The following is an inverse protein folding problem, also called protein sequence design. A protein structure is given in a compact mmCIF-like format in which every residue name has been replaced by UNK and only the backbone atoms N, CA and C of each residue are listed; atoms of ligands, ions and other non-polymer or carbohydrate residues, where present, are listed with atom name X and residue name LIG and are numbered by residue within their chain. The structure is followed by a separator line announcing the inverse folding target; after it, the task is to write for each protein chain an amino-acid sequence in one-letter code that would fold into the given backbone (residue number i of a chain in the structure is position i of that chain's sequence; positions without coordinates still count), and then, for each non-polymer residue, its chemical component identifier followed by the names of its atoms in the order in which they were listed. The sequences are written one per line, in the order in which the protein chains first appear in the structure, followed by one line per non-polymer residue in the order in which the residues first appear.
data_IF_665242571157
#
_entry.id   IF_665242571157
#
_cell.length_a   1.000
_cell.length_b   1.000
_cell.length_c   1.000
_cell.angle_alpha   90.00
_cell.angle_beta   90.00
_cell.angle_gamma   90.00
#
_symmetry.space_group_name_H-M   'P 1'
#
loop_
_entity.id
_entity.type
_entity.pdbx_description
1 polymer ?
#
# COMPACT_ATOMS: atom_id res chain seq x y z
N UNK A 1 -1.45 -41.51 11.84
CA UNK A 1 -0.18 -40.33 11.37
C UNK A 1 -0.12 -39.90 9.71
N UNK A 2 -0.11 -40.68 8.69
CA UNK A 2 -0.59 -40.20 7.32
C UNK A 2 -1.63 -39.70 6.81
N UNK A 3 -2.55 -39.86 7.38
CA UNK A 3 -4.11 -39.33 6.86
C UNK A 3 -3.73 -38.05 7.79
N UNK A 4 -3.94 -37.84 9.25
CA UNK A 4 -3.52 -36.72 9.80
C UNK A 4 -2.66 -35.57 9.19
N UNK A 5 -1.48 -36.26 9.03
CA UNK A 5 -0.49 -35.12 8.01
C UNK A 5 -1.31 -34.77 6.42
N UNK A 6 -1.80 -35.45 6.48
CA UNK A 6 -2.33 -35.24 4.66
C UNK A 6 -3.24 -34.22 5.14
N UNK A 7 -4.50 -34.29 5.95
CA UNK A 7 -5.64 -33.66 6.65
C UNK A 7 -4.88 -31.89 6.48
N UNK A 8 -4.08 -32.19 7.33
CA UNK A 8 -2.89 -30.58 7.87
C UNK A 8 -2.51 -30.03 6.92
N UNK A 9 -1.81 -30.61 5.47
CA UNK A 9 -1.28 -30.05 4.25
C UNK A 9 -2.63 -29.53 3.41
N UNK A 10 -3.91 -30.33 3.31
CA UNK A 10 -5.12 -29.77 2.96
C UNK A 10 -5.38 -28.30 3.70
N UNK A 11 -5.59 -28.08 4.87
CA UNK A 11 -5.95 -27.02 5.36
C UNK A 11 -4.84 -25.57 5.15
N UNK A 12 -3.55 -25.96 5.30
CA UNK A 12 -2.96 -25.28 4.99
C UNK A 12 -2.65 -24.89 3.78
N UNK A 13 -3.18 -25.56 2.70
CA UNK A 13 -2.99 -25.48 1.08
C UNK A 13 -4.49 -24.56 0.94
N UNK A 14 -5.57 -24.93 1.68
CA UNK A 14 -6.73 -23.73 1.57
C UNK A 14 -6.47 -22.67 1.80
N UNK A 15 -5.89 -22.46 3.24
CA UNK A 15 -5.29 -21.54 3.64
C UNK A 15 -4.50 -20.04 3.07
N UNK A 16 -3.42 -20.68 2.27
CA UNK A 16 -2.65 -20.15 1.52
C UNK A 16 -3.45 -19.47 0.29
N UNK A 17 -4.12 -20.47 -0.68
CA UNK A 17 -5.55 -19.98 -1.86
C UNK A 17 -6.26 -18.86 -1.23
N UNK A 18 -7.07 -19.14 0.41
CA UNK A 18 -7.60 -17.63 0.44
C UNK A 18 -7.21 -16.31 0.43
N UNK A 19 -5.32 -16.70 1.02
CA UNK A 19 -5.39 -15.42 1.11
C UNK A 19 -4.84 -14.88 -0.12
N UNK A 20 -4.37 -15.77 -1.22
CA UNK A 20 -3.99 -15.32 -2.17
C UNK A 20 -5.04 -14.55 -3.26
N UNK A 21 -6.26 -15.10 -2.74
CA UNK A 21 -7.76 -14.74 -3.53
C UNK A 21 -8.15 -13.22 -3.31
N UNK A 22 -7.50 -12.65 -1.74
CA UNK A 22 -8.37 -11.41 -0.67
C UNK A 22 -8.31 -10.42 -2.17
N UNK A 23 -9.49 -9.51 -2.41
CA UNK A 23 -9.46 -8.66 -3.00
C UNK A 23 -8.71 -7.30 -2.43
N UNK A 24 -8.08 -6.45 -3.28
CA UNK A 24 -7.00 -5.27 -3.21
C UNK A 24 -8.47 -4.19 -3.61
N UNK A 25 -7.74 -3.23 -3.24
CA UNK A 25 -7.95 -1.69 -3.06
C UNK A 25 -7.89 -1.40 -4.54
N UNK A 26 -9.07 -0.88 -5.19
CA UNK A 26 -8.78 -0.01 -6.72
C UNK A 26 -8.40 0.98 -6.69
N UNK A 27 -7.48 1.50 -7.63
CA UNK A 27 -6.60 2.53 -8.01
C UNK A 27 -7.09 3.66 -7.08
N UNK A 28 -8.87 4.39 -6.98
CA UNK A 28 -9.38 5.44 -6.41
C UNK A 28 -9.28 5.67 -5.04
N UNK A 29 -9.68 4.04 -4.32
CA UNK A 29 -9.38 3.79 -2.89
C UNK A 29 -7.95 4.42 -3.04
N UNK A 30 -6.84 3.74 -3.50
CA UNK A 30 -5.74 3.85 -3.25
C UNK A 30 -5.30 5.54 -3.51
N UNK A 31 -5.75 6.37 -4.19
CA UNK A 31 -5.40 7.73 -4.37
C UNK A 31 -5.73 8.47 -3.01
N UNK A 32 -7.27 8.26 -3.01
CA UNK A 32 -7.80 8.64 -1.68
C UNK A 32 -7.27 8.72 -0.09
N UNK A 33 -6.64 7.03 0.08
CA UNK A 33 -6.16 6.83 0.85
C UNK A 33 -4.57 7.48 1.14
N UNK A 34 -3.91 7.52 -0.01
CA UNK A 34 -2.65 8.42 -0.13
C UNK A 34 -2.51 10.07 0.23
N UNK A 35 -3.69 10.24 -0.58
CA UNK A 35 -3.95 11.96 0.21
C UNK A 35 -4.35 12.19 1.34
N UNK A 36 -5.18 11.33 2.09
CA UNK A 36 -5.50 11.74 3.53
C UNK A 36 -4.11 11.71 4.10
N UNK A 37 -3.71 10.24 3.95
CA UNK A 37 -1.90 10.01 5.19
C UNK A 37 -1.26 11.18 4.41
N UNK A 38 -1.16 11.76 3.43
CA UNK A 38 -0.55 13.15 3.37
C UNK A 38 -1.13 14.15 3.58
N UNK A 39 -2.36 14.53 4.07
CA UNK A 39 -3.12 15.38 4.95
C UNK A 39 -2.54 15.20 6.35
N UNK A 40 -2.77 14.29 6.64
CA UNK A 40 -2.69 13.87 8.05
C UNK A 40 -1.68 12.87 8.41
N UNK A 41 -0.37 13.19 7.91
CA UNK A 41 0.32 12.15 8.00
C UNK A 41 1.30 12.37 9.45
N UNK A 42 1.77 10.61 9.73
CA UNK A 42 2.05 10.64 11.58
C UNK A 42 2.83 11.69 11.97
N UNK A 43 3.13 11.58 13.07
CA UNK A 43 4.03 12.67 14.01
C UNK A 43 5.27 12.78 13.70
N UNK A 44 5.99 11.41 13.12
CA UNK A 44 7.64 11.33 12.59
C UNK A 44 7.28 12.14 11.16
N UNK A 45 6.76 12.00 10.33
CA UNK A 45 6.30 13.06 9.31
C UNK A 45 5.98 14.27 9.16
N UNK A 46 5.27 14.39 9.75
CA UNK A 46 3.86 15.64 9.96
C UNK A 46 4.79 16.68 9.46
N UNK A 47 6.09 17.52 9.93
CA UNK A 47 6.87 18.33 9.25
C UNK A 47 7.19 18.94 7.85
N UNK A 48 7.16 17.73 7.05
CA UNK A 48 7.58 17.26 5.98
C UNK A 48 6.00 17.63 4.71
N UNK A 49 4.65 17.78 5.53
CA UNK A 49 4.10 17.60 4.63
C UNK A 49 2.96 19.18 4.75
N UNK A 50 2.97 19.23 6.27
CA UNK A 50 1.57 20.43 6.43
C UNK A 50 1.44 21.51 5.84
N UNK A 51 2.13 22.00 4.60
CA UNK A 51 2.61 23.08 4.30
C UNK A 51 1.76 23.49 2.66
N UNK A 52 1.19 21.96 2.05
CA UNK A 52 0.70 21.47 1.16
C UNK A 52 -0.67 21.65 1.03
N UNK A 53 -1.93 21.78 0.14
CA UNK A 53 -3.22 21.72 -0.23
C UNK A 53 -2.51 20.33 -1.25
N UNK A 54 -2.81 19.03 -0.99
CA UNK A 54 -3.13 17.95 -1.67
C UNK A 54 -4.94 17.63 -2.30
N UNK A 55 -5.83 18.16 -2.21
CA UNK A 55 -7.14 18.24 -2.07
C UNK A 55 -7.42 18.30 -3.64
N UNK A 56 -6.54 19.21 -4.40
CA UNK A 56 -6.95 19.36 -5.63
C UNK A 56 -5.41 19.13 -6.79
N UNK A 57 -4.82 18.15 -6.31
CA UNK A 57 -3.46 17.48 -7.59
C UNK A 57 -3.77 17.44 -8.80
N UNK A 58 -3.84 17.69 -9.84
CA UNK A 58 -4.07 17.04 -10.92
C UNK A 58 -3.97 15.48 -11.29
N UNK A 59 -4.39 15.37 -12.14
CA UNK A 59 -4.21 13.42 -12.33
C UNK A 59 -3.04 13.20 -12.98
N UNK A 60 -2.74 14.33 -14.03
CA UNK A 60 -1.34 13.98 -14.77
C UNK A 60 -0.51 14.19 -13.79
N UNK A 61 -0.21 14.50 -12.66
CA UNK A 61 0.66 14.82 -11.69
C UNK A 61 0.59 13.45 -10.61
N UNK A 62 0.09 12.51 -10.75
CA UNK A 62 0.08 11.10 -10.24
C UNK A 62 -0.04 10.03 -10.82
N UNK A 63 1.26 9.68 -10.14
CA UNK A 63 1.59 8.28 -10.81
C UNK A 63 1.16 7.11 -9.76
N UNK A 64 0.59 6.12 -10.47
CA UNK A 64 -0.03 5.05 -9.33
C UNK A 64 0.74 3.80 -9.72
N UNK A 65 1.17 2.70 -8.91
CA UNK A 65 1.98 1.46 -9.29
C UNK A 65 1.27 0.56 -8.21
N UNK A 66 1.20 -0.48 -8.61
CA UNK A 66 1.02 -1.70 -7.70
C UNK A 66 2.05 -2.97 -7.92
N UNK A 67 2.58 -2.70 -6.49
CA UNK A 67 3.92 -3.09 -6.55
C UNK A 67 4.10 -4.48 -5.13
N UNK A 68 4.71 -5.51 -5.51
CA UNK A 68 4.79 -6.84 -4.95
C UNK A 68 5.51 -6.45 -3.36
N UNK A 69 4.78 -6.40 -2.15
CA UNK A 69 5.09 -6.28 -0.64
C UNK A 69 6.43 -7.27 -0.80
N UNK A 70 7.74 -6.48 -0.31
CA UNK A 70 8.87 -7.69 0.13
C UNK A 70 8.90 -7.96 1.21
N UNK A 71 9.53 -9.36 1.27
CA UNK A 71 9.91 -9.76 2.13
C UNK A 71 9.34 -11.61 1.99
N UNK A 72 9.68 -12.28 2.76
CA UNK A 72 9.13 -13.90 2.53
C UNK A 72 8.03 -14.52 2.57
N UNK A 73 6.88 -13.74 3.68
CA UNK A 73 5.82 -14.00 3.66
C UNK A 73 4.90 -13.02 2.65
N UNK A 74 5.37 -11.85 2.34
CA UNK A 74 4.57 -11.54 1.23
C UNK A 74 4.82 -11.81 0.25
N UNK A 75 5.86 -12.40 -0.73
CA UNK A 75 6.23 -13.20 -1.49
C UNK A 75 5.32 -14.15 -1.48
N UNK A 76 5.27 -15.23 -0.53
CA UNK A 76 4.60 -16.49 -0.61
C UNK A 76 3.01 -15.90 -0.91
N UNK A 77 2.44 -15.25 -0.05
CA UNK A 77 0.84 -14.87 0.16
C UNK A 77 0.83 -14.08 -1.32
N UNK A 78 1.42 -13.52 -2.13
CA UNK A 78 0.95 -12.63 -3.09
C UNK A 78 0.94 -11.11 -2.40
N UNK A 79 1.23 -10.71 -1.24
CA UNK A 79 0.50 -9.60 -0.81
C UNK A 79 1.26 -8.16 -1.67
N UNK A 80 0.15 -7.10 -2.05
CA UNK A 80 0.95 -6.46 -2.85
C UNK A 80 0.05 -4.98 -2.01
N UNK A 81 1.06 -3.51 -2.38
CA UNK A 81 0.82 -2.60 -1.75
C UNK A 81 0.47 -1.40 -3.35
N UNK A 82 0.04 -0.05 -2.77
CA UNK A 82 -0.21 0.94 -3.79
C UNK A 82 1.16 2.01 -3.14
N UNK A 83 2.12 2.49 -4.35
CA UNK A 83 2.72 3.27 -4.37
C UNK A 83 2.17 4.26 -5.11
N UNK A 84 1.86 5.54 -4.56
CA UNK A 84 1.04 7.19 -4.96
C UNK A 84 2.21 7.80 -4.86
N UNK A 85 2.67 8.12 -6.49
CA UNK A 85 3.84 9.05 -6.22
C UNK A 85 2.85 10.60 -6.75
N UNK A 86 2.58 11.74 -5.92
CA UNK A 86 2.09 12.97 -6.24
C UNK A 86 2.98 13.95 -6.39
N UNK A 87 2.96 14.57 -7.22
CA UNK A 87 3.75 15.79 -7.50
C UNK A 87 3.03 17.24 -7.28
N UNK A 88 3.49 17.88 -6.13
CA UNK A 88 3.22 19.14 -6.21
C UNK A 88 4.09 20.26 -5.67
N UNK A 89 4.47 21.40 -6.28
CA UNK A 89 5.02 22.33 -6.19
C UNK A 89 6.48 22.10 -5.39
N UNK A 90 7.02 21.69 -6.31
CA UNK A 90 8.43 21.24 -6.49
C UNK A 90 8.62 19.51 -5.16
N UNK A 91 7.48 18.98 -4.38
CA UNK A 91 7.94 17.94 -3.88
C UNK A 91 6.94 17.00 -4.43
N UNK A 92 7.84 15.68 -4.14
CA UNK A 92 7.32 14.26 -5.15
C UNK A 92 7.42 13.39 -4.23
N UNK A 93 6.20 13.30 -3.10
CA UNK A 93 6.26 11.94 -2.30
C UNK A 93 5.55 10.92 -3.16
N UNK A 94 6.39 9.97 -2.55
CA UNK A 94 5.16 8.36 -2.59
C UNK A 94 5.11 7.75 -1.46
N UNK A 95 3.73 7.66 -1.28
CA UNK A 95 3.01 7.58 -0.04
C UNK A 95 2.70 5.83 -0.63
N UNK A 96 3.23 4.40 0.19
CA UNK A 96 3.15 3.02 0.46
C UNK A 96 2.38 2.60 1.06
N UNK A 97 1.23 2.25 0.50
CA UNK A 97 0.00 1.84 1.39
C UNK A 97 -0.59 0.14 1.16
N UNK A 98 -0.14 -0.73 1.86
CA UNK A 98 -0.52 -1.73 2.13
C UNK A 98 -1.82 -2.46 1.20
N UNK A 99 -2.23 -2.69 -0.20
CA UNK A 99 -3.32 -2.74 -1.01
C UNK A 99 -4.70 -3.21 -0.38
N UNK A 100 -4.21 -4.39 0.69
CA UNK A 100 -5.69 -4.99 1.14
C UNK A 100 -6.30 -4.14 2.46
N UNK A 101 -5.61 -3.21 3.05
CA UNK A 101 -5.93 -2.43 4.29
C UNK A 101 -6.14 -1.23 4.16
N UNK A 102 -5.63 -0.56 3.02
CA UNK A 102 -5.51 1.00 2.95
C UNK A 102 -4.45 1.69 3.74
N UNK A 103 -3.36 0.77 4.93
CA UNK A 103 -2.92 1.06 5.95
C UNK A 103 -1.54 1.79 5.08
N UNK A 104 -1.00 2.81 5.51
CA UNK A 104 0.18 3.87 5.42
C UNK A 104 1.50 2.77 5.70
N UNK A 105 2.56 2.08 5.14
CA UNK A 105 3.54 1.46 5.47
C UNK A 105 4.50 2.91 5.65
N UNK A 106 4.66 3.53 4.57
CA UNK A 106 5.92 4.42 4.51
C UNK A 106 5.74 5.39 3.81
N UNK A 107 6.65 6.52 3.73
CA UNK A 107 6.69 8.33 2.92
C UNK A 107 7.86 8.05 2.78
N UNK A 108 8.25 8.08 1.15
CA UNK A 108 9.51 8.42 0.69
C UNK A 108 9.52 9.98 -0.24
N UNK A 109 10.68 9.83 -0.89
CA UNK A 109 10.97 10.98 -1.93
C UNK A 109 11.53 12.42 -1.79
N UNK A 110 11.87 13.09 -2.57
CA UNK A 110 11.99 14.31 -2.41
C UNK A 110 11.15 15.05 -1.40
N UNK A 111 11.55 15.31 0.03
CA UNK A 111 10.50 16.24 0.73
C UNK A 111 11.34 17.16 1.04
N UNK A 112 10.63 18.21 1.14
CA UNK A 112 10.71 19.83 1.59
C UNK A 112 11.38 19.82 2.63
#
# INVERSE_FOLDING_TARGET
MKKLLFGLVIIIAMFFSYSYQLPIMSTWEALDHAEKHLQNPPKEWGKSFSDYDWNDTPLENVAVSLNQKSGFWSNLTNRMNWEVTIKNNGVEPTVVIDAYTGKLIDIFGPLN
#
